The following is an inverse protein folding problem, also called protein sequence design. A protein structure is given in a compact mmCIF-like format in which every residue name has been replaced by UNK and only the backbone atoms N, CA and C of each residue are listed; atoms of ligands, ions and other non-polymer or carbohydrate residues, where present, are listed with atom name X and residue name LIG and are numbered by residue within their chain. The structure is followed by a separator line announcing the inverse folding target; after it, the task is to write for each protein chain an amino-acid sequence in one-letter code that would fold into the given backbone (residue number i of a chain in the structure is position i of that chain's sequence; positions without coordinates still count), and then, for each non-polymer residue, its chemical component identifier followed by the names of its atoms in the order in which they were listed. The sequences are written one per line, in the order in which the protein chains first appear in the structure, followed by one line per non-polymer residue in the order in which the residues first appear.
data_IF_346128393493
#
_entry.id   IF_346128393493
#
_cell.length_a   1.000
_cell.length_b   1.000
_cell.length_c   1.000
_cell.angle_alpha   90.00
_cell.angle_beta   90.00
_cell.angle_gamma   90.00
#
_symmetry.space_group_name_H-M   'P 1'
#
loop_
_entity.id
_entity.type
_entity.pdbx_description
1 polymer ?
#
# COMPACT_ATOMS: atom_id res chain seq x y z
N UNK A 1 -28.78 14.18 20.84
CA UNK A 1 -27.83 13.38 19.92
C UNK A 1 -28.94 13.03 18.91
N UNK A 2 -29.11 13.55 17.92
CA UNK A 2 -30.40 12.88 16.94
C UNK A 2 -29.56 11.80 16.04
N UNK A 3 -30.24 10.71 16.31
CA UNK A 3 -30.48 9.50 15.38
C UNK A 3 -30.95 9.93 14.37
N UNK A 4 -30.39 9.94 13.81
CA UNK A 4 -31.17 9.86 12.07
C UNK A 4 -31.78 8.57 11.60
N UNK A 5 -32.43 8.35 10.92
CA UNK A 5 -33.31 7.25 9.87
C UNK A 5 -32.08 6.45 9.85
N UNK A 6 -32.20 5.17 9.61
CA UNK A 6 -31.04 4.68 8.73
C UNK A 6 -31.97 3.39 8.33
N UNK A 7 -31.27 2.48 7.04
CA UNK A 7 -32.19 1.36 6.56
C UNK A 7 -31.34 -0.06 6.31
N UNK A 8 -31.86 -0.76 6.31
CA UNK A 8 -31.23 -2.10 5.91
C UNK A 8 -31.85 -2.91 4.71
N UNK A 9 -30.76 -3.04 4.02
CA UNK A 9 -30.83 -3.22 2.75
C UNK A 9 -30.34 -5.04 3.06
N UNK A 10 -30.95 -6.70 2.98
CA UNK A 10 -31.30 -7.51 2.71
C UNK A 10 -31.38 -8.42 1.26
N UNK A 11 -30.32 -8.98 0.88
CA UNK A 11 -30.29 -9.80 -0.23
C UNK A 11 -29.97 -11.44 -0.12
N UNK A 12 -30.62 -11.91 -0.41
CA UNK A 12 -30.83 -13.51 -0.21
C UNK A 12 -29.20 -13.79 -1.44
N UNK A 13 -28.17 -14.84 -0.82
CA UNK A 13 -27.93 -15.38 -1.19
C UNK A 13 -28.05 -16.74 -2.14
N UNK A 14 -27.29 -16.67 -3.40
CA UNK A 14 -27.74 -17.90 -3.79
C UNK A 14 -27.51 -19.59 -2.68
N UNK A 15 -28.89 -20.32 -3.36
CA UNK A 15 -28.75 -21.16 -2.60
C UNK A 15 -27.15 -22.07 -2.14
N UNK A 16 -26.31 -22.47 -2.98
CA UNK A 16 -25.02 -22.60 -2.91
C UNK A 16 -24.03 -21.83 -1.96
N UNK A 17 -24.17 -20.87 -2.30
CA UNK A 17 -23.09 -19.57 -1.45
C UNK A 17 -23.99 -19.40 0.46
N UNK A 18 -25.00 -19.76 0.55
CA UNK A 18 -25.47 -19.61 1.28
C UNK A 18 -25.78 -20.96 2.37
N UNK A 19 -25.49 -21.69 2.01
CA UNK A 19 -24.81 -23.28 2.28
C UNK A 19 -23.23 -23.10 2.50
N UNK A 20 -22.46 -22.80 1.77
CA UNK A 20 -21.10 -22.40 2.04
C UNK A 20 -21.03 -21.07 3.16
N UNK A 21 -22.10 -20.32 2.97
CA UNK A 21 -21.49 -19.41 4.61
C UNK A 21 -22.20 -20.05 5.49
N UNK A 22 -23.02 -20.98 5.82
CA UNK A 22 -24.03 -21.51 6.67
C UNK A 22 -22.65 -22.40 7.29
N UNK A 23 -21.51 -23.03 6.51
CA UNK A 23 -20.60 -24.31 6.68
C UNK A 23 -19.72 -23.37 7.51
N UNK A 24 -19.35 -22.72 6.39
CA UNK A 24 -18.02 -21.66 7.20
C UNK A 24 -18.71 -21.13 9.01
N UNK A 25 -19.76 -20.88 8.60
CA UNK A 25 -20.22 -20.47 10.17
C UNK A 25 -20.15 -21.60 11.37
N UNK A 26 -20.73 -22.70 10.91
CA UNK A 26 -20.43 -23.98 11.27
C UNK A 26 -18.97 -24.09 12.49
N UNK A 27 -18.22 -24.30 11.25
CA UNK A 27 -16.83 -24.07 10.95
C UNK A 27 -16.13 -23.25 12.24
N UNK A 28 -16.37 -22.02 12.32
CA UNK A 28 -16.14 -20.61 12.49
C UNK A 28 -16.19 -21.28 14.50
N UNK A 29 -17.85 -21.13 14.58
CA UNK A 29 -18.20 -21.88 16.06
C UNK A 29 -17.09 -23.32 16.64
N UNK A 30 -16.87 -24.39 15.71
CA UNK A 30 -16.86 -25.44 16.07
C UNK A 30 -15.37 -24.85 16.67
N UNK A 31 -14.48 -24.25 15.97
CA UNK A 31 -12.99 -23.97 16.76
C UNK A 31 -13.22 -23.21 17.83
N UNK A 32 -14.54 -22.14 18.05
CA UNK A 32 -14.68 -21.94 19.74
C UNK A 32 -15.18 -22.21 20.38
N UNK A 33 -15.30 -23.28 20.41
CA UNK A 33 -16.16 -24.36 21.16
C UNK A 33 -17.53 -24.39 21.42
N UNK A 34 -17.99 -23.70 20.51
CA UNK A 34 -19.84 -23.06 20.19
C UNK A 34 -20.40 -23.61 19.24
N UNK A 35 -21.91 -23.67 19.49
CA UNK A 35 -23.20 -24.01 18.20
C UNK A 35 -23.93 -22.49 18.05
N UNK A 36 -23.50 -22.57 16.72
CA UNK A 36 -24.23 -20.95 16.19
C UNK A 36 -26.23 -21.43 16.14
N UNK A 37 -26.37 -20.33 16.80
CA UNK A 37 -27.87 -19.94 17.10
C UNK A 37 -28.55 -20.31 15.74
N UNK A 38 -29.82 -20.97 15.45
CA UNK A 38 -30.74 -21.08 14.02
C UNK A 38 -30.64 -19.82 13.60
N UNK A 39 -30.92 -18.66 14.25
CA UNK A 39 -30.79 -16.90 13.68
C UNK A 39 -29.26 -16.60 13.06
N UNK A 40 -28.44 -17.27 13.62
CA UNK A 40 -27.45 -16.83 13.04
C UNK A 40 -26.80 -17.55 11.75
N UNK A 41 -27.52 -19.24 11.35
CA UNK A 41 -27.42 -19.69 10.59
C UNK A 41 -28.42 -19.38 9.49
N UNK A 42 -29.59 -18.45 9.93
CA UNK A 42 -30.52 -18.38 8.76
C UNK A 42 -29.95 -17.01 8.16
N UNK A 43 -29.32 -15.98 9.26
CA UNK A 43 -29.09 -14.55 8.60
C UNK A 43 -27.38 -15.15 7.75
N UNK A 44 -26.50 -15.90 7.90
CA UNK A 44 -25.82 -16.60 7.39
C UNK A 44 -26.10 -16.73 5.55
N UNK A 45 -27.77 -16.52 5.32
CA UNK A 45 -27.62 -16.82 3.95
C UNK A 45 -28.08 -15.61 3.19
N UNK A 46 -27.53 -14.24 4.01
CA UNK A 46 -27.80 -13.05 3.52
C UNK A 46 -26.69 -12.50 3.92
N UNK A 47 -26.65 -11.35 2.54
CA UNK A 47 -25.70 -10.13 2.68
C UNK A 47 -26.86 -8.90 3.23
N UNK A 48 -25.57 -8.25 4.00
CA UNK A 48 -26.70 -7.15 4.54
C UNK A 48 -25.93 -5.86 5.05
N UNK A 49 -26.42 -4.75 4.12
CA UNK A 49 -25.52 -3.35 4.42
C UNK A 49 -26.73 -2.38 5.13
N UNK A 50 -25.70 -1.79 5.81
CA UNK A 50 -26.78 -0.68 6.87
C UNK A 50 -26.02 0.54 6.17
N UNK A 51 -27.26 1.69 5.34
CA UNK A 51 -26.67 2.54 5.23
C UNK A 51 -27.48 4.11 5.91
N UNK A 52 -27.02 4.96 5.78
CA UNK A 52 -27.93 6.32 6.05
C UNK A 52 -28.63 6.98 4.39
N UNK A 53 -28.82 6.17 3.60
CA UNK A 53 -29.29 6.78 2.19
C UNK A 53 -30.66 6.26 1.81
N UNK A 54 -31.33 6.82 2.23
CA UNK A 54 -32.50 6.25 1.83
C UNK A 54 -32.89 5.36 0.37
N UNK A 55 -33.80 4.56 0.99
CA UNK A 55 -33.90 3.63 -0.43
C UNK A 55 -34.64 4.31 -1.58
N UNK A 56 -35.42 5.39 -1.58
CA UNK A 56 -36.25 6.69 -2.32
C UNK A 56 -34.66 7.02 -3.36
N UNK A 57 -33.82 6.79 -2.89
CA UNK A 57 -32.40 7.78 -3.08
C UNK A 57 -31.63 6.46 -4.09
N UNK A 58 -31.28 5.27 -3.17
CA UNK A 58 -30.70 3.77 -3.77
C UNK A 58 -31.44 2.61 -3.72
N UNK A 59 -31.79 2.06 -4.26
CA UNK A 59 -32.50 0.84 -4.18
C UNK A 59 -31.36 -0.58 -3.63
N UNK A 60 -32.11 -1.29 -2.77
CA UNK A 60 -30.89 -2.81 -3.01
C UNK A 60 -30.12 -3.37 -3.52
N UNK A 61 -30.26 -3.28 -4.52
CA UNK A 61 -29.65 -3.84 -5.76
C UNK A 61 -28.22 -2.73 -5.86
N UNK A 62 -28.69 -1.59 -5.65
CA UNK A 62 -27.47 -0.51 -5.82
C UNK A 62 -26.76 -0.52 -4.97
N UNK A 63 -27.38 -0.46 -3.56
CA UNK A 63 -26.46 -0.26 -2.76
C UNK A 63 -25.51 -1.54 -2.21
N UNK A 64 -26.11 -2.48 -2.81
CA UNK A 64 -25.14 -3.47 -2.58
C UNK A 64 -23.87 -3.41 -3.74
N UNK A 65 -24.09 -3.26 -4.71
CA UNK A 65 -23.07 -3.16 -5.76
C UNK A 65 -22.60 -2.26 -5.80
N UNK A 66 -23.09 -0.84 -4.91
CA UNK A 66 -22.03 0.04 -4.28
C UNK A 66 -20.95 -0.22 -3.13
N UNK A 67 -21.46 -1.66 -2.05
CA UNK A 67 -20.91 -1.97 -0.89
C UNK A 67 -19.64 -2.71 -1.51
N UNK A 68 -19.90 -3.40 -2.52
CA UNK A 68 -19.04 -4.62 -3.60
C UNK A 68 -17.75 -3.50 -3.94
N UNK A 69 -18.44 -2.64 -4.39
CA UNK A 69 -16.50 -1.56 -4.88
C UNK A 69 -16.02 -1.05 -3.52
N UNK A 70 -16.33 -1.36 -2.20
CA UNK A 70 -15.66 -1.21 -1.16
C UNK A 70 -14.15 -1.95 -1.58
N UNK A 71 -13.83 -2.86 -2.23
CA UNK A 71 -12.39 -4.10 -1.92
C UNK A 71 -11.48 -2.44 -3.03
N UNK A 72 -12.13 -1.93 -3.57
CA UNK A 72 -11.19 -0.36 -4.33
C UNK A 72 -10.79 0.27 -3.39
N UNK A 73 -10.84 0.16 -2.14
CA UNK A 73 -9.78 0.85 -1.19
C UNK A 73 -9.07 -0.11 -0.33
N UNK A 74 -9.12 -1.04 -0.07
CA UNK A 74 -8.30 -2.57 -0.68
C UNK A 74 -6.78 -2.32 -1.33
N UNK A 75 -7.17 -2.40 -2.68
CA UNK A 75 -6.46 -2.13 -3.28
C UNK A 75 -5.58 -0.70 -4.09
N UNK A 76 -6.52 0.50 -3.11
CA UNK A 76 -5.32 1.64 -2.69
C UNK A 76 -4.52 1.46 -1.96
N UNK A 77 -4.78 0.94 -0.29
CA UNK A 77 -3.69 0.32 0.30
C UNK A 77 -2.75 -0.28 -0.21
N UNK A 78 -2.84 -1.68 -0.82
CA UNK A 78 -2.19 -2.56 -1.41
C UNK A 78 -1.38 -1.71 -2.67
N UNK A 79 -1.46 -0.68 -2.99
CA UNK A 79 -0.98 0.14 -4.05
C UNK A 79 0.14 0.82 -3.14
N UNK A 80 -0.33 1.83 -2.26
CA UNK A 80 0.39 2.58 -1.56
C UNK A 80 1.77 1.78 -1.14
N UNK A 81 1.35 0.12 0.07
CA UNK A 81 2.70 -0.13 0.20
C UNK A 81 3.50 -0.81 -1.22
N UNK A 82 3.00 -1.26 -1.98
CA UNK A 82 3.70 -2.14 -2.86
C UNK A 82 4.37 -0.79 -4.13
N UNK A 83 4.26 0.21 -4.49
CA UNK A 83 4.84 1.30 -5.13
C UNK A 83 5.75 2.30 -3.54
N UNK A 84 5.37 2.69 -3.24
CA UNK A 84 5.60 3.63 -2.06
C UNK A 84 6.25 3.45 -0.91
N UNK A 85 6.26 1.84 -0.75
CA UNK A 85 6.99 0.88 0.68
C UNK A 85 6.08 2.06 1.89
N UNK A 86 5.14 2.00 2.13
CA UNK A 86 4.23 2.61 3.17
C UNK A 86 3.79 1.47 4.26
N UNK A 87 4.62 0.34 4.36
CA UNK A 87 4.65 -0.67 5.47
C UNK A 87 6.10 -1.10 5.71
N UNK A 88 7.01 -0.24 4.84
CA UNK A 88 8.81 -0.47 4.69
C UNK A 88 8.99 0.70 7.07
N UNK A 89 8.18 1.18 7.41
CA UNK A 89 8.22 2.18 8.42
C UNK A 89 8.81 1.38 9.46
N UNK A 90 9.87 1.78 9.83
CA UNK A 90 11.50 1.11 10.78
C UNK A 90 11.22 2.01 12.43
N UNK A 91 9.85 2.30 12.62
CA UNK A 91 9.66 3.51 13.84
C UNK A 91 9.24 2.94 15.28
N UNK A 92 9.47 3.25 16.26
CA UNK A 92 8.98 2.75 17.54
C UNK A 92 7.21 3.63 17.13
N UNK A 93 6.30 2.63 18.08
CA UNK A 93 5.01 3.36 17.86
C UNK A 93 4.47 4.66 18.41
N UNK A 94 3.91 5.21 18.06
CA UNK A 94 3.75 7.14 18.69
C UNK A 94 4.69 7.48 18.39
N UNK A 95 6.07 7.49 17.80
CA UNK A 95 7.34 8.02 17.98
C UNK A 95 7.38 9.56 16.63
N UNK A 96 7.71 10.44 17.19
CA UNK A 96 7.45 11.38 16.42
C UNK A 96 8.15 11.22 15.34
N UNK A 97 9.20 10.29 14.69
CA UNK A 97 10.25 10.23 13.87
C UNK A 97 8.82 9.36 12.78
N UNK A 98 8.37 8.30 13.54
CA UNK A 98 6.90 7.76 12.79
C UNK A 98 5.85 8.76 12.03
N UNK A 99 5.59 9.62 12.87
CA UNK A 99 4.70 11.02 12.45
C UNK A 99 5.23 11.61 11.11
N UNK A 100 6.64 12.16 11.17
CA UNK A 100 7.38 12.67 9.92
C UNK A 100 7.24 11.52 8.88
N UNK A 101 7.60 10.86 9.00
CA UNK A 101 7.51 9.36 7.68
C UNK A 101 6.21 8.92 7.37
N UNK A 102 5.29 8.93 7.99
CA UNK A 102 4.14 8.65 7.52
C UNK A 102 3.39 9.64 6.60
N UNK A 103 3.21 11.19 7.44
CA UNK A 103 3.09 12.51 6.34
C UNK A 103 4.15 12.55 5.73
N UNK A 104 5.54 12.57 5.66
CA UNK A 104 5.90 12.08 4.52
C UNK A 104 5.68 11.36 2.60
N UNK A 105 5.49 10.45 3.53
CA UNK A 105 5.00 9.06 2.59
C UNK A 105 3.71 9.80 2.00
N UNK A 106 2.80 9.78 2.78
CA UNK A 106 1.46 10.35 2.57
C UNK A 106 1.35 11.61 1.54
N UNK A 107 2.31 12.50 1.92
CA UNK A 107 2.22 13.76 0.84
C UNK A 107 2.85 13.07 -0.55
N UNK A 108 4.50 12.30 -0.05
CA UNK A 108 4.95 11.66 -1.70
C UNK A 108 3.81 11.29 -2.38
N UNK A 109 2.69 10.23 -1.89
CA UNK A 109 1.63 9.56 -2.43
C UNK A 109 1.01 10.41 -3.16
N UNK A 110 0.37 11.54 -2.68
CA UNK A 110 -0.52 12.41 -3.34
C UNK A 110 0.25 13.39 -4.26
N UNK A 111 1.35 13.72 -4.25
CA UNK A 111 2.10 14.52 -5.29
C UNK A 111 2.08 13.16 -6.50
N UNK A 112 2.43 12.15 -6.28
CA UNK A 112 2.36 11.03 -7.29
C UNK A 112 0.70 11.00 -7.97
N UNK A 113 -0.07 10.67 -7.21
CA UNK A 113 -1.44 10.35 -7.71
C UNK A 113 -1.57 11.36 -8.36
N UNK A 114 -1.68 12.83 -7.98
CA UNK A 114 -1.63 14.16 -8.41
C UNK A 114 -1.40 14.25 -10.31
N UNK A 115 -0.03 13.49 -10.00
CA UNK A 115 0.75 13.70 -11.11
C UNK A 115 0.25 12.67 -12.04
N UNK A 116 -0.54 11.12 -11.76
CA UNK A 116 -1.11 10.58 -12.63
C UNK A 116 -2.43 11.43 -13.08
N UNK A 117 -2.95 11.66 -12.29
CA UNK A 117 -4.48 12.49 -12.67
C UNK A 117 -3.94 13.73 -13.86
N UNK A 118 -3.10 14.45 -13.71
CA UNK A 118 -2.46 14.79 -15.31
C UNK A 118 -2.23 14.40 -16.61
N UNK A 119 -2.21 13.15 -16.52
CA UNK A 119 -2.33 12.11 -17.46
C UNK A 119 -3.23 11.65 -18.48
N UNK A 120 -4.33 11.59 -17.00
CA UNK A 120 -5.65 10.73 -17.61
C UNK A 120 -6.68 11.93 -17.42
N UNK A 121 -7.31 12.20 -19.00
CA UNK A 121 -8.71 13.01 -18.75
C UNK A 121 -9.79 12.26 -18.19
N UNK A 122 -10.34 11.96 -17.05
CA UNK A 122 -11.34 11.61 -16.20
C UNK A 122 -10.77 10.50 -14.94
N UNK A 123 -9.26 11.45 -14.58
CA UNK A 123 -9.19 10.57 -13.80
C UNK A 123 -7.89 8.53 -14.26
N UNK A 124 -7.59 8.36 -13.29
CA UNK A 124 -6.42 7.08 -13.80
C UNK A 124 -6.93 5.56 -13.17
N UNK A 125 -8.02 6.05 -11.60
CA UNK A 125 -8.43 4.89 -11.31
C UNK A 125 -10.26 5.10 -11.28
N UNK A 126 -11.10 5.70 -12.01
CA UNK A 126 -12.56 5.93 -12.06
C UNK A 126 -12.93 4.67 -11.88
N UNK A 127 -13.66 4.53 -11.52
CA UNK A 127 -15.23 3.47 -11.48
C UNK A 127 -16.04 3.65 -12.34
N UNK A 128 -16.35 5.10 -12.68
CA UNK A 128 -17.59 5.47 -13.58
C UNK A 128 -17.76 4.84 -14.84
N UNK A 129 -16.25 4.43 -15.53
CA UNK A 129 -16.15 3.63 -17.21
C UNK A 129 -15.48 2.86 -16.86
N UNK A 130 -15.39 1.30 -17.91
CA UNK A 130 -13.97 0.61 -17.65
C UNK A 130 -13.05 0.96 -18.19
N UNK A 131 -12.03 0.59 -17.20
CA UNK A 131 -10.39 0.38 -16.85
C UNK A 131 -10.20 0.61 -18.18
N UNK A 132 -9.24 1.45 -18.32
CA UNK A 132 -8.53 1.37 -20.02
C UNK A 132 -6.93 1.48 -20.02
N UNK A 133 -6.59 1.32 -18.50
CA UNK A 133 -5.09 1.26 -17.89
C UNK A 133 -5.31 0.79 -16.78
N UNK A 134 -3.73 0.19 -16.30
CA UNK A 134 -3.91 -0.38 -15.40
C UNK A 134 -3.00 0.40 -14.01
N UNK A 135 -3.53 0.98 -13.09
CA UNK A 135 -3.02 1.94 -12.32
C UNK A 135 -1.80 2.01 -11.61
N UNK A 136 -1.22 0.72 -11.55
CA UNK A 136 0.18 0.03 -11.20
C UNK A 136 1.07 0.78 -12.26
N UNK A 137 0.88 0.70 -13.97
CA UNK A 137 1.75 1.25 -14.55
C UNK A 137 2.17 2.23 -14.82
N UNK A 138 0.75 3.32 -14.56
CA UNK A 138 0.82 4.59 -15.00
C UNK A 138 1.49 5.15 -13.18
N UNK A 139 1.19 4.99 -12.07
CA UNK A 139 1.86 5.49 -10.97
C UNK A 139 3.26 4.77 -10.97
N UNK A 140 3.49 3.88 -11.15
CA UNK A 140 5.01 3.79 -11.50
C UNK A 140 5.52 4.46 -12.44
N UNK A 141 5.39 4.96 -14.02
CA UNK A 141 5.72 5.80 -14.55
C UNK A 141 5.83 7.57 -13.71
N UNK A 142 5.26 7.47 -13.26
CA UNK A 142 4.98 8.92 -12.65
C UNK A 142 5.64 9.08 -11.32
N UNK A 143 6.03 8.25 -10.49
CA UNK A 143 6.47 7.81 -9.16
C UNK A 143 8.34 7.98 -9.81
N UNK A 144 8.83 7.58 -11.21
CA UNK A 144 9.67 7.63 -11.24
C UNK A 144 10.23 8.96 -11.86
N UNK A 145 9.29 9.23 -12.44
CA UNK A 145 9.57 10.99 -12.93
C UNK A 145 9.36 12.20 -11.44
N UNK A 146 9.05 11.81 -10.24
CA UNK A 146 8.66 12.74 -9.00
C UNK A 146 10.38 12.34 -8.27
N UNK A 147 10.67 11.25 -8.69
CA UNK A 147 11.89 10.48 -7.98
C UNK A 147 13.54 11.57 -8.56
N UNK A 148 12.53 11.52 -10.09
CA UNK A 148 14.32 12.38 -10.58
C UNK A 148 14.21 13.94 -10.07
N UNK A 149 12.68 14.34 -9.97
CA UNK A 149 12.37 15.86 -9.43
C UNK A 149 13.10 16.18 -7.83
N UNK A 150 12.83 15.04 -7.65
CA UNK A 150 13.24 15.38 -5.23
C UNK A 150 14.72 14.77 -5.61
N UNK A 151 15.16 13.73 -6.10
CA UNK A 151 16.97 14.10 -6.15
C UNK A 151 17.28 14.89 -7.07
N UNK A 152 17.21 15.27 -7.81
CA UNK A 152 17.10 16.66 -8.49
C UNK A 152 18.88 15.72 -9.23
N UNK A 153 18.67 15.04 -9.70
CA UNK A 153 20.03 13.81 -10.08
C UNK A 153 20.86 14.57 -11.37
N UNK A 154 19.97 15.43 -11.85
CA UNK A 154 20.86 16.42 -12.84
C UNK A 154 21.40 17.51 -12.60
N UNK A 155 21.24 18.06 -11.65
CA UNK A 155 22.14 18.94 -10.83
C UNK A 155 23.31 18.64 -9.86
N UNK A 156 23.68 16.91 -9.29
CA UNK A 156 24.34 16.52 -8.33
C UNK A 156 25.82 17.77 -8.58
N UNK A 157 26.45 17.97 -8.06
CA UNK A 157 27.51 18.94 -7.88
C UNK A 157 28.88 17.32 -7.28
N UNK A 158 29.69 17.61 -8.50
CA UNK A 158 31.05 16.56 -8.01
C UNK A 158 31.94 16.80 -6.82
N UNK A 159 32.25 18.50 -6.88
CA UNK A 159 32.90 19.46 -6.22
C UNK A 159 32.51 19.01 -4.18
N UNK A 160 31.27 18.26 -4.22
CA UNK A 160 31.11 18.00 -2.64
C UNK A 160 31.07 16.39 -2.42
N UNK A 161 31.71 15.75 -3.40
CA UNK A 161 31.07 14.19 -3.30
C UNK A 161 31.81 13.71 -2.27
N UNK A 162 32.95 14.41 -1.84
CA UNK A 162 33.64 13.89 -0.39
C UNK A 162 33.02 14.06 0.56
N UNK A 163 31.98 15.20 1.08
CA UNK A 163 31.53 15.39 2.26
C UNK A 163 30.44 14.40 2.26
N UNK A 164 29.77 13.86 1.06
CA UNK A 164 28.54 13.12 0.87
C UNK A 164 29.03 11.61 1.39
N UNK A 165 30.30 11.32 0.64
CA UNK A 165 30.72 10.25 1.06
C UNK A 165 31.32 9.92 2.72
N UNK A 166 31.49 11.15 3.09
CA UNK A 166 31.71 11.24 5.27
C UNK A 166 30.07 10.50 5.83
N UNK A 167 29.24 11.41 5.60
CA UNK A 167 28.31 10.97 5.72
C UNK A 167 27.78 9.62 5.51
N UNK A 168 28.04 9.10 4.41
CA UNK A 168 27.68 7.23 3.79
C UNK A 168 28.79 6.83 4.88
N UNK A 169 29.66 7.22 5.50
CA UNK A 169 30.89 6.17 6.15
C UNK A 169 29.90 5.56 6.68
N UNK A 170 30.47 3.75 7.07
CA UNK A 170 29.66 2.90 7.86
C UNK A 170 29.93 3.83 9.96
N UNK A 171 29.35 3.51 10.35
CA UNK A 171 29.01 3.73 11.63
C UNK A 171 30.04 3.21 12.43
N UNK A 172 30.83 3.27 13.39
CA UNK A 172 31.61 2.46 14.33
C UNK A 172 30.45 1.37 14.56
N UNK A 173 31.53 -0.13 13.76
CA UNK A 173 31.31 -1.03 14.37
C UNK A 173 32.22 -1.84 15.70
N UNK A 174 31.18 -2.47 16.54
CA UNK A 174 32.38 -3.46 17.25
C UNK A 174 33.43 -4.60 16.92
N UNK A 175 32.83 -5.39 15.51
CA UNK A 175 33.19 -6.40 14.69
C UNK A 175 34.30 -5.51 13.49
N UNK A 176 35.73 -5.55 13.70
CA UNK A 176 36.28 -5.03 12.57
C UNK A 176 35.75 -5.58 10.79
N UNK A 177 35.25 -4.88 10.06
CA UNK A 177 35.75 -4.82 8.81
C UNK A 177 36.61 -5.39 8.01
N UNK A 178 36.17 -6.99 7.37
CA UNK A 178 36.97 -7.63 6.59
C UNK A 178 38.01 -6.57 5.65
N UNK A 179 39.42 -6.25 5.57
CA UNK A 179 40.35 -5.98 4.72
C UNK A 179 41.18 -6.82 4.19
N UNK A 180 41.51 -6.61 3.05
CA UNK A 180 42.90 -7.50 2.09
C UNK A 180 43.39 -8.00 3.35
N UNK A 181 44.55 -8.90 3.46
CA UNK A 181 45.89 -8.89 3.80
C UNK A 181 46.87 -8.48 3.50
N UNK A 182 47.99 -7.25 4.52
CA UNK A 182 48.58 -6.20 3.93
C UNK A 182 49.51 -7.22 2.74
N UNK A 183 49.96 -8.48 2.29
CA UNK A 183 50.57 -8.70 1.75
C UNK A 183 49.76 -9.22 0.20
N UNK A 184 48.41 -8.92 0.27
CA UNK A 184 47.81 -9.34 -1.21
C UNK A 184 47.47 -7.64 -1.26
N UNK A 185 47.93 -6.36 -0.85
CA UNK A 185 46.88 -5.25 -0.75
C UNK A 185 48.82 -5.03 -1.58
N UNK A 186 49.95 -5.27 -1.19
CA UNK A 186 51.28 -5.64 -1.35
C UNK A 186 51.31 -6.06 -2.94
N UNK A 187 50.82 -6.98 -3.44
CA UNK A 187 51.36 -8.10 -4.76
C UNK A 187 50.08 -7.12 -5.33
N UNK A 188 48.75 -6.19 -5.45
CA UNK A 188 48.17 -5.59 -6.02
C UNK A 188 49.28 -4.46 -6.41
N UNK A 189 49.66 -3.53 -5.53
CA UNK A 189 50.19 -2.37 -5.59
C UNK A 189 51.53 -2.60 -6.66
N UNK A 190 52.07 -3.25 -6.54
CA UNK A 190 53.24 -4.10 -7.35
C UNK A 190 52.65 -4.38 -8.99
N UNK A 191 51.56 -5.06 -8.77
CA UNK A 191 51.25 -5.34 -10.06
C UNK A 191 50.24 -4.35 -10.72
N UNK A 192 50.03 -3.31 -10.29
CA UNK A 192 49.23 -1.96 -11.03
C UNK A 192 50.18 -0.67 -11.35
N UNK A 193 51.28 -1.07 -10.81
CA UNK A 193 52.64 0.20 -11.38
C UNK A 193 53.80 -0.95 -12.30
N UNK A 194 53.43 -2.07 -12.39
CA UNK A 194 53.95 -2.75 -13.93
C UNK A 194 52.99 -2.31 -15.15
N UNK A 195 51.38 -2.38 -15.09
CA UNK A 195 50.50 -2.06 -16.37
C UNK A 195 50.45 -0.56 -15.99
N UNK A 196 50.90 0.40 -15.74
CA UNK A 196 51.08 1.40 -15.70
C UNK A 196 52.88 2.01 -16.63
N UNK A 197 53.34 1.55 -16.60
CA UNK A 197 54.71 1.77 -17.32
C UNK A 197 54.92 1.14 -18.34
#
# INVERSE_FOLDING_TARGET
EASGPGWLHAVRLPPEAAEAARRRCRQAAQRKGRTPREATLFLAGWVMVFTTVPPETLDGPTVLALYRCRWQVELAFKRLKTLLDLDALRTQQNSQLGEVWIRGKLLYALVVERGAQRHGTGGFDSLDRPRRLTPWRLLAIVRQAVDRWIGDVQRWQDDHWDACLDVLKERPRRRRLQTLPARVVEMMNVQKRQRCG
#
